data_IF_110203592103
#
_entry.id   IF_110203592103
#
_cell.length_a   1.000
_cell.length_b   1.000
_cell.length_c   1.000
_cell.angle_alpha   90.00
_cell.angle_beta   90.00
_cell.angle_gamma   90.00
#
_symmetry.space_group_name_H-M   'P 1'
#
loop_
_entity.id
_entity.type
_entity.pdbx_description
1 polymer ?
#
# COMPACT_ATOMS: atom_id res chain seq x y z
N UNK A 1 9.00 -10.02 10.20
CA UNK A 1 7.94 -9.09 9.20
C UNK A 1 7.11 -9.81 8.85
N UNK A 2 5.72 -9.83 9.38
CA UNK A 2 4.74 -10.34 8.52
C UNK A 2 4.25 -9.96 7.25
N UNK A 3 3.95 -10.73 6.57
CA UNK A 3 3.61 -10.40 5.07
C UNK A 3 1.86 -9.97 4.75
N UNK A 4 1.84 -8.78 4.79
CA UNK A 4 0.62 -8.75 4.79
C UNK A 4 -0.27 -8.60 3.10
N UNK A 5 -1.76 -8.84 2.78
CA UNK A 5 -2.01 -8.56 1.55
C UNK A 5 -3.29 -8.03 2.04
N UNK A 6 -3.47 -6.63 0.29
CA UNK A 6 -4.15 -5.87 -0.02
C UNK A 6 -4.86 -5.77 -1.47
N UNK A 7 -6.25 -6.28 -1.15
CA UNK A 7 -6.84 -5.90 -2.64
C UNK A 7 -6.46 -5.04 -3.59
N UNK A 8 -6.32 -5.23 -5.18
CA UNK A 8 -5.25 -4.55 -6.48
C UNK A 8 -6.37 -3.16 -6.59
N UNK A 9 -7.52 -3.31 -6.39
CA UNK A 9 -8.58 -2.34 -6.58
C UNK A 9 -8.25 -0.95 -7.43
N UNK A 10 -7.47 -1.91 -8.69
CA UNK A 10 -7.16 -0.57 -9.64
C UNK A 10 -5.98 0.50 -8.86
N UNK A 11 -5.08 0.16 -7.90
CA UNK A 11 -4.74 1.40 -7.53
C UNK A 11 -3.14 0.81 -8.18
N UNK A 12 -2.14 1.89 -8.77
CA UNK A 12 -1.15 1.42 -9.26
C UNK A 12 -0.13 1.37 -8.21
N UNK A 13 0.82 -0.20 -8.22
CA UNK A 13 1.73 -1.10 -7.25
C UNK A 13 2.39 0.02 -6.94
N UNK A 14 3.48 0.95 -7.58
CA UNK A 14 4.27 2.12 -7.40
C UNK A 14 3.38 3.63 -6.30
N UNK A 15 2.20 3.79 -6.59
CA UNK A 15 1.30 4.70 -6.26
C UNK A 15 1.58 4.31 -4.39
N UNK A 16 1.27 2.91 -4.69
CA UNK A 16 0.98 2.20 -3.02
C UNK A 16 1.93 2.05 -2.62
N UNK A 17 3.27 1.74 -2.93
CA UNK A 17 4.66 1.48 -2.49
C UNK A 17 4.86 2.99 -1.59
N UNK A 18 5.01 4.06 -2.72
CA UNK A 18 5.33 5.30 -2.22
C UNK A 18 4.48 5.59 -1.42
N UNK A 19 3.23 5.56 -1.29
CA UNK A 19 2.21 5.67 0.38
C UNK A 19 2.82 5.17 1.27
N UNK A 20 3.14 3.50 1.57
CA UNK A 20 3.36 3.00 2.24
C UNK A 20 4.68 3.71 2.67
N UNK A 21 5.88 3.78 2.09
CA UNK A 21 7.15 4.37 2.19
C UNK A 21 7.33 5.74 3.18
N UNK A 22 6.25 6.81 2.36
CA UNK A 22 5.74 8.27 3.30
C UNK A 22 4.92 7.67 4.86
N UNK A 23 3.85 6.79 4.81
CA UNK A 23 3.19 6.50 6.17
C UNK A 23 3.90 5.63 6.88
N UNK A 24 5.24 5.23 6.60
CA UNK A 24 5.30 4.46 7.77
C UNK A 24 7.18 5.07 7.67
N UNK A 25 7.21 6.18 7.31
CA UNK A 25 8.80 6.45 7.46
C UNK A 25 10.14 5.44 6.79
N UNK A 26 9.84 4.46 6.15
CA UNK A 26 10.18 2.93 5.79
C UNK A 26 10.35 3.00 4.42
N UNK A 27 11.41 3.53 3.43
CA UNK A 27 11.82 3.37 2.09
C UNK A 27 12.32 1.59 1.90
N UNK A 28 12.31 0.82 2.35
CA UNK A 28 12.61 -0.75 2.42
C UNK A 28 10.90 -1.31 1.84
N UNK A 29 9.86 -1.24 2.38
CA UNK A 29 8.47 -1.38 2.19
C UNK A 29 8.80 -1.32 0.35
N UNK A 30 8.23 -2.53 0.36
CA UNK A 30 8.10 -2.95 -1.55
C UNK A 30 6.79 -3.74 -1.42
N UNK A 31 6.11 -3.04 -2.72
CA UNK A 31 4.87 -3.77 -2.64
C UNK A 31 4.79 -4.87 -3.94
N UNK A 32 4.62 -5.81 -4.22
CA UNK A 32 4.51 -6.72 -5.13
C UNK A 32 2.76 -7.25 -5.48
N UNK A 33 2.44 -7.33 -6.90
CA UNK A 33 1.07 -7.59 -7.06
C UNK A 33 1.17 -9.22 -7.33
N UNK A 34 0.59 -10.11 -6.72
CA UNK A 34 0.63 -11.30 -7.05
C UNK A 34 -0.79 -12.15 -6.53
N UNK A 35 -1.54 -12.41 -8.12
CA UNK A 35 -2.62 -12.85 -8.29
C UNK A 35 -3.86 -12.05 -7.78
N UNK A 36 -3.95 -10.60 -8.31
CA UNK A 36 -4.44 -9.53 -8.21
C UNK A 36 -4.61 -8.73 -6.75
N UNK A 37 -3.56 -9.05 -6.20
CA UNK A 37 -3.46 -8.65 -4.91
C UNK A 37 -1.87 -8.12 -3.94
N UNK A 38 -2.19 -6.49 -4.13
CA UNK A 38 -0.58 -5.89 -3.20
C UNK A 38 -0.66 -7.21 -1.98
N UNK A 39 1.27 -7.22 -1.57
CA UNK A 39 1.74 -8.05 -0.86
C UNK A 39 3.35 -6.77 -0.51
N UNK A 40 3.18 -7.34 0.64
CA UNK A 40 4.06 -6.01 1.18
C UNK A 40 4.25 -6.74 2.25
N UNK A 41 5.26 -5.78 3.33
CA UNK A 41 6.13 -6.37 4.49
C UNK A 41 5.95 -4.92 4.91
N UNK A 42 5.50 -4.88 6.37
CA UNK A 42 5.21 -3.58 7.20
C UNK A 42 6.27 -3.73 7.99
N UNK A 43 7.03 -2.64 8.75
CA UNK A 43 7.68 -2.50 10.25
C UNK A 43 6.60 -3.53 11.33
N UNK A 44 7.66 -4.08 11.93
CA UNK A 44 6.96 -5.08 12.81
C UNK A 44 6.33 -4.49 14.31
N UNK A 45 5.17 -4.72 14.54
CA UNK A 45 4.25 -4.12 15.41
C UNK A 45 3.02 -3.29 14.45
N UNK A 46 3.57 -3.19 13.06
CA UNK A 46 2.94 -1.91 12.20
C UNK A 46 1.24 -2.87 11.41
N UNK A 47 0.41 -2.19 11.51
CA UNK A 47 -0.59 -2.96 10.55
C UNK A 47 -1.66 -1.62 10.18
N UNK A 48 -2.15 -2.06 9.34
CA UNK A 48 -2.82 -0.62 8.58
C UNK A 48 -4.45 -0.61 9.23
N UNK A 49 -4.61 0.34 9.50
CA UNK A 49 -5.60 1.19 10.34
C UNK A 49 -7.14 1.59 9.29
N UNK A 50 -8.03 1.46 9.81
CA UNK A 50 -9.20 2.16 9.28
C UNK A 50 -9.02 3.55 8.50
N UNK A 51 -8.17 4.30 9.26
CA UNK A 51 -7.89 5.15 8.96
C UNK A 51 -6.83 5.21 7.47
N UNK A 52 -6.02 4.47 7.42
CA UNK A 52 -5.14 4.04 6.21
C UNK A 52 -6.11 3.44 4.95
N UNK A 53 -7.10 2.42 5.66
CA UNK A 53 -8.01 2.27 4.63
C UNK A 53 -8.75 3.32 3.92
N UNK A 54 -9.24 4.51 4.54
CA UNK A 54 -10.01 5.42 4.11
C UNK A 54 -9.01 6.21 3.11
N UNK A 55 -7.72 6.54 3.66
CA UNK A 55 -6.33 6.89 2.74
C UNK A 55 -6.14 6.51 1.39
N UNK A 56 -6.09 4.97 1.51
CA UNK A 56 -5.92 4.24 0.53
C UNK A 56 -6.89 4.48 -0.77
N UNK A 57 -8.17 4.21 -0.43
CA UNK A 57 -9.47 4.59 -1.42
C UNK A 57 -9.31 5.68 -2.08
N UNK A 58 -8.82 6.71 -1.04
CA UNK A 58 -8.45 7.86 -1.68
C UNK A 58 -7.11 8.31 -3.06
N UNK A 59 -6.88 7.33 -2.85
CA UNK A 59 -5.65 6.92 -4.04
C UNK A 59 -6.07 6.24 -5.16
N UNK A 60 -7.00 5.41 -4.76
CA UNK A 60 -7.84 4.14 -6.35
C UNK A 60 -8.32 5.49 -6.98
N UNK A 61 -9.03 6.20 -6.43
CA UNK A 61 -9.98 7.27 -7.26
C UNK A 61 -8.74 8.64 -7.83
N UNK A 62 -7.64 8.58 -7.47
CA UNK A 62 -6.70 9.92 -7.90
C UNK A 62 -6.46 9.42 -9.11
N UNK A 63 -6.55 9.38 -10.73
CA UNK A 63 -5.86 9.39 -11.91
C UNK A 63 -4.66 10.44 -11.45
N UNK A 64 -3.29 10.36 -11.23
CA UNK A 64 -2.84 10.91 -10.94
C UNK A 64 -1.35 9.92 -12.30
N UNK A 65 -1.71 10.11 -13.45
CA UNK A 65 -0.97 11.07 -14.20
C UNK A 65 -0.81 12.10 -14.64
N UNK A 66 -0.10 13.27 -14.97
CA UNK A 66 -0.36 14.24 -15.81
C UNK A 66 0.00 13.87 -17.44
#
# INVERSE_FOLDING_TARGET
MPETSYPDYDLLPAVFEAWLQERFDDDTISVKCKNGRFVFNLPDGQKLTDKDHTAINKLQGKDTYP
#
